data_IF_423272232242
#
_entry.id   IF_423272232242
#
_cell.length_a   1.000
_cell.length_b   1.000
_cell.length_c   1.000
_cell.angle_alpha   90.00
_cell.angle_beta   90.00
_cell.angle_gamma   90.00
#
_symmetry.space_group_name_H-M   'P 1'
#
loop_
_entity.id
_entity.type
_entity.pdbx_description
1 polymer ?
#
# COMPACT_ATOMS: atom_id res chain seq x y z
N UNK A 1 -32.75 78.30 -44.74
CA UNK A 1 -31.83 77.75 -45.57
C UNK A 1 -30.63 77.10 -43.96
N UNK A 2 -30.74 75.79 -43.53
CA UNK A 2 -29.61 75.35 -43.14
C UNK A 2 -29.37 73.57 -43.17
N UNK A 3 -28.48 73.46 -43.89
CA UNK A 3 -28.53 72.46 -43.46
C UNK A 3 -27.44 71.50 -42.58
N UNK A 4 -27.89 70.62 -41.80
CA UNK A 4 -28.15 70.07 -40.47
C UNK A 4 -27.47 68.61 -41.03
N UNK A 5 -25.68 68.57 -40.38
CA UNK A 5 -24.95 67.40 -41.12
C UNK A 5 -25.49 66.71 -39.82
N UNK A 6 -25.36 65.40 -40.04
CA UNK A 6 -25.41 64.47 -39.10
C UNK A 6 -24.42 63.41 -38.97
N UNK A 7 -23.78 63.78 -37.93
CA UNK A 7 -22.08 62.57 -37.76
C UNK A 7 -22.41 61.42 -37.22
N UNK A 8 -23.04 60.39 -37.92
CA UNK A 8 -22.34 58.73 -37.53
C UNK A 8 -21.10 58.64 -36.51
N UNK A 9 -21.55 58.44 -35.24
CA UNK A 9 -20.75 57.70 -34.27
C UNK A 9 -20.37 56.17 -34.39
N UNK A 10 -19.90 55.13 -35.14
CA UNK A 10 -19.66 54.31 -35.24
C UNK A 10 -19.01 53.27 -33.96
N UNK A 11 -19.28 53.16 -33.02
CA UNK A 11 -18.70 52.36 -32.09
C UNK A 11 -18.49 51.15 -32.35
N UNK A 12 -17.01 50.60 -32.42
CA UNK A 12 -16.55 49.71 -32.81
C UNK A 12 -16.52 48.92 -31.50
N UNK A 13 -17.34 47.79 -30.76
CA UNK A 13 -17.44 46.77 -29.94
C UNK A 13 -16.52 46.08 -30.36
N UNK A 14 -15.06 45.95 -29.46
CA UNK A 14 -14.48 45.39 -30.06
C UNK A 14 -14.19 43.97 -28.96
N UNK A 15 -15.16 43.27 -29.14
CA UNK A 15 -15.06 41.68 -28.44
C UNK A 15 -13.41 41.44 -28.12
N UNK A 16 -12.89 41.67 -26.40
CA UNK A 16 -12.15 40.70 -26.39
C UNK A 16 -12.61 39.24 -26.04
N UNK A 17 -11.80 39.01 -26.68
CA UNK A 17 -11.53 36.77 -26.58
C UNK A 17 -11.29 36.83 -25.32
N UNK A 18 -12.02 36.53 -23.98
CA UNK A 18 -11.41 36.10 -23.43
C UNK A 18 -10.59 34.43 -23.66
N UNK A 19 -9.32 34.47 -23.83
CA UNK A 19 -8.47 33.78 -24.36
C UNK A 19 -8.62 32.40 -22.63
N UNK A 20 -9.78 31.61 -22.79
CA UNK A 20 -9.61 30.71 -22.12
C UNK A 20 -8.04 30.05 -21.93
N UNK A 21 -7.72 30.18 -20.99
CA UNK A 21 -6.27 29.07 -20.89
C UNK A 21 -6.87 27.83 -20.49
N UNK A 22 -7.04 27.18 -21.75
CA UNK A 22 -6.97 25.60 -21.85
C UNK A 22 -5.37 25.34 -21.73
N UNK A 23 -5.66 24.47 -20.69
CA UNK A 23 -3.61 24.24 -20.35
C UNK A 23 -3.44 23.24 -21.63
N UNK A 24 -2.95 23.42 -22.31
CA UNK A 24 -2.57 22.32 -23.45
C UNK A 24 -2.30 21.27 -23.17
N UNK A 25 -2.85 20.48 -23.15
CA UNK A 25 -2.94 18.64 -23.21
C UNK A 25 -1.82 18.38 -23.55
N UNK A 26 -0.76 17.82 -23.73
CA UNK A 26 0.42 17.64 -24.28
C UNK A 26 -0.34 16.46 -25.39
N UNK A 27 0.30 16.71 -26.19
CA UNK A 27 -0.15 15.97 -27.70
C UNK A 27 0.16 14.56 -27.25
N UNK A 28 0.85 14.22 -26.45
CA UNK A 28 1.09 12.52 -26.40
C UNK A 28 0.58 12.43 -25.41
N UNK A 29 0.40 10.85 -24.73
CA UNK A 29 0.41 10.44 -23.30
C UNK A 29 1.05 10.41 -22.53
N UNK A 30 1.14 10.87 -21.11
CA UNK A 30 2.40 10.83 -19.89
C UNK A 30 2.34 8.98 -20.04
N UNK A 31 4.14 8.72 -20.27
CA UNK A 31 4.88 7.36 -19.84
C UNK A 31 5.29 7.16 -19.00
N UNK A 32 4.14 6.31 -18.09
CA UNK A 32 4.61 5.16 -16.54
C UNK A 32 5.17 4.26 -16.54
N UNK A 33 6.17 3.56 -16.34
CA UNK A 33 6.98 2.51 -16.20
C UNK A 33 6.48 1.96 -14.58
N UNK A 34 5.76 0.96 -14.61
CA UNK A 34 5.13 0.66 -13.11
C UNK A 34 5.81 -0.69 -13.72
N UNK A 35 6.61 -0.99 -12.21
CA UNK A 35 7.33 -1.92 -11.67
C UNK A 35 6.38 -2.94 -10.18
N UNK A 36 5.60 -3.94 -10.40
CA UNK A 36 4.72 -4.66 -9.41
C UNK A 36 5.78 -5.66 -9.07
N UNK A 37 5.35 -6.58 -7.75
CA UNK A 37 6.31 -7.51 -7.47
C UNK A 37 4.87 -8.88 -7.14
N UNK A 38 3.78 -8.95 -7.62
CA UNK A 38 3.68 -10.21 -7.63
C UNK A 38 1.68 -9.88 -8.30
N UNK A 39 2.32 -9.02 -9.69
CA UNK A 39 1.51 -8.86 -10.72
C UNK A 39 0.09 -7.42 -10.20
N UNK A 40 -1.13 -7.73 -11.35
CA UNK A 40 -2.09 -6.31 -10.88
C UNK A 40 -2.78 -6.77 -9.71
N UNK A 41 -2.96 -5.32 -8.45
CA UNK A 41 -3.61 -5.73 -7.52
C UNK A 41 -4.93 -4.35 -7.25
N UNK A 42 -5.95 -4.60 -6.57
CA UNK A 42 -6.50 -3.15 -6.14
C UNK A 42 -6.08 -2.09 -6.17
N UNK A 43 -4.89 -1.87 -5.97
CA UNK A 43 -4.14 -0.78 -5.78
C UNK A 43 -3.88 -0.30 -7.45
N UNK A 44 -3.62 -1.22 -8.10
CA UNK A 44 -3.32 -1.21 -9.42
C UNK A 44 -4.39 -0.27 -10.22
N UNK A 45 -5.74 -1.41 -10.26
CA UNK A 45 -6.78 -0.45 -10.46
C UNK A 45 -7.25 1.13 -9.85
N UNK A 46 -7.18 1.08 -8.92
CA UNK A 46 -7.50 2.39 -8.78
C UNK A 46 -6.42 3.40 -8.99
N UNK A 47 -5.39 2.73 -9.05
CA UNK A 47 -4.07 4.26 -9.96
C UNK A 47 -4.59 4.59 -11.47
N UNK A 48 -5.08 3.02 -12.05
CA UNK A 48 -5.62 3.71 -13.51
C UNK A 48 -6.86 4.27 -13.65
N UNK A 49 -8.29 4.08 -12.53
CA UNK A 49 -9.03 4.65 -12.79
C UNK A 49 -9.22 5.78 -12.14
N UNK A 50 -8.63 6.52 -11.40
CA UNK A 50 -7.94 7.80 -11.25
C UNK A 50 -7.74 8.60 -12.75
N UNK A 51 -7.09 8.00 -13.25
CA UNK A 51 -6.05 8.80 -14.91
C UNK A 51 -7.62 8.94 -15.61
N UNK A 52 -8.08 7.51 -15.65
CA UNK A 52 -9.43 7.53 -16.34
C UNK A 52 -10.75 8.55 -16.13
N UNK A 53 -11.40 7.93 -14.85
CA UNK A 53 -11.25 9.12 -14.36
C UNK A 53 -11.24 11.05 -14.70
N UNK A 54 -10.30 11.43 -14.30
CA UNK A 54 -9.91 12.69 -14.46
C UNK A 54 -9.59 13.12 -16.40
N UNK A 55 -9.48 11.90 -17.28
CA UNK A 55 -9.29 12.04 -18.65
C UNK A 55 -7.83 12.49 -18.55
N UNK A 56 -6.76 11.96 -17.98
CA UNK A 56 -5.16 12.10 -17.78
C UNK A 56 -4.93 11.26 -18.98
N UNK A 57 -4.41 11.54 -19.98
CA UNK A 57 -3.78 10.82 -20.99
C UNK A 57 -2.41 10.04 -20.75
N UNK A 58 -2.86 8.80 -19.85
CA UNK A 58 -1.34 8.36 -19.50
C UNK A 58 -1.45 6.80 -20.49
N UNK A 59 0.20 6.77 -20.56
CA UNK A 59 0.75 5.04 -20.81
C UNK A 59 1.57 4.16 -20.11
N UNK A 60 0.66 3.50 -19.48
CA UNK A 60 1.23 2.53 -18.72
C UNK A 60 2.06 1.20 -18.88
N UNK A 61 3.51 1.38 -18.87
CA UNK A 61 3.75 -0.03 -19.28
C UNK A 61 4.16 -0.90 -17.91
N UNK A 62 3.47 -2.16 -17.64
CA UNK A 62 3.54 -3.11 -16.54
C UNK A 62 4.59 -3.72 -16.55
N UNK A 63 5.33 -3.85 -15.36
CA UNK A 63 6.34 -4.93 -15.70
C UNK A 63 6.12 -5.47 -14.03
N UNK A 64 6.43 -6.81 -14.30
CA UNK A 64 6.17 -7.96 -13.07
C UNK A 64 7.53 -8.46 -12.61
N UNK A 65 7.88 -8.41 -10.84
CA UNK A 65 9.19 -9.01 -10.57
C UNK A 65 8.54 -10.28 -10.37
N UNK A 66 7.12 -11.36 -10.34
CA UNK A 66 7.08 -12.40 -10.31
C UNK A 66 7.47 -12.64 -8.84
N UNK A 67 7.41 -11.82 -8.11
CA UNK A 67 8.02 -12.30 -6.73
C UNK A 67 9.89 -12.47 -6.46
N UNK A 68 10.70 -12.49 -7.90
CA UNK A 68 11.86 -13.15 -8.40
C UNK A 68 12.48 -11.65 -8.33
N UNK A 69 13.35 -11.05 -7.03
CA UNK A 69 13.82 -9.65 -7.26
C UNK A 69 15.50 -10.13 -8.15
N UNK A 70 15.47 -11.22 -8.95
CA UNK A 70 16.66 -10.93 -10.06
C UNK A 70 16.70 -10.81 -11.34
N UNK A 71 15.13 -10.25 -11.57
CA UNK A 71 14.57 -9.89 -12.24
C UNK A 71 14.77 -8.11 -12.55
N UNK A 72 14.99 -7.37 -11.37
CA UNK A 72 15.23 -6.04 -11.03
C UNK A 72 16.48 -5.05 -12.09
N UNK A 73 17.57 -5.69 -12.37
CA UNK A 73 18.56 -5.29 -13.20
C UNK A 73 18.39 -5.00 -15.13
N UNK A 74 17.19 -5.69 -15.29
CA UNK A 74 16.63 -5.62 -16.21
C UNK A 74 15.63 -4.87 -16.61
N UNK A 75 14.81 -4.55 -15.52
CA UNK A 75 14.06 -3.27 -15.56
C UNK A 75 14.30 -1.88 -15.48
N UNK A 76 15.75 -1.96 -14.81
CA UNK A 76 16.19 -0.78 -14.50
C UNK A 76 16.86 -0.17 -15.92
N UNK A 77 17.39 -1.54 -16.42
CA UNK A 77 18.17 -1.06 -18.15
C UNK A 77 16.83 -0.58 -19.19
N UNK A 78 15.70 -1.18 -18.80
CA UNK A 78 14.49 -1.04 -19.77
C UNK A 78 14.15 0.56 -19.43
N UNK A 79 13.88 0.89 -17.86
CA UNK A 79 13.83 2.22 -17.74
C UNK A 79 14.79 3.39 -18.21
N UNK A 80 16.44 2.80 -18.35
CA UNK A 80 17.04 4.02 -18.53
C UNK A 80 17.07 4.11 -20.31
N UNK A 81 16.66 3.08 -21.02
CA UNK A 81 16.33 3.10 -22.37
C UNK A 81 15.42 3.89 -22.24
N UNK A 82 14.48 3.83 -21.88
CA UNK A 82 12.94 3.85 -22.29
C UNK A 82 12.70 5.68 -21.98
N UNK A 83 13.79 6.03 -21.29
CA UNK A 83 12.92 7.23 -20.36
C UNK A 83 11.68 7.60 -20.10
N UNK A 84 10.79 7.07 -19.09
CA UNK A 84 9.55 6.83 -18.92
C UNK A 84 9.33 8.46 -18.08
N UNK A 85 8.40 9.21 -18.30
CA UNK A 85 8.21 10.68 -17.71
C UNK A 85 7.76 10.19 -16.57
N UNK A 86 7.65 8.64 -15.80
CA UNK A 86 7.32 8.84 -14.33
C UNK A 86 7.74 7.13 -14.18
N UNK A 87 8.32 6.55 -12.63
CA UNK A 87 8.39 5.15 -12.72
C UNK A 87 7.24 4.85 -11.03
N UNK A 88 6.67 4.21 -11.58
CA UNK A 88 5.59 3.69 -10.01
C UNK A 88 6.04 2.36 -9.76
N UNK A 89 6.88 2.54 -8.40
CA UNK A 89 6.73 1.00 -7.77
C UNK A 89 5.76 0.69 -6.16
N UNK A 90 5.72 -0.64 -6.55
CA UNK A 90 5.24 -1.58 -5.65
C UNK A 90 5.91 -1.41 -4.49
N UNK A 91 5.75 -1.43 -3.06
CA UNK A 91 5.55 -2.44 -2.08
C UNK A 91 7.74 -1.47 -1.38
N UNK A 92 8.06 -1.73 -0.32
CA UNK A 92 9.32 -1.29 0.33
C UNK A 92 10.48 -1.89 -0.87
N UNK A 93 10.76 -3.88 -0.90
CA UNK A 93 11.60 -3.98 -1.89
C UNK A 93 11.76 -3.32 -2.95
N UNK A 94 10.68 -3.23 -4.00
CA UNK A 94 10.89 -2.80 -5.06
C UNK A 94 10.99 -1.16 -5.20
N UNK A 95 10.42 -0.55 -4.41
CA UNK A 95 10.99 0.80 -4.37
C UNK A 95 12.76 0.98 -3.94
N UNK A 96 13.11 0.29 -2.84
CA UNK A 96 14.66 0.36 -2.68
C UNK A 96 15.38 -0.20 -3.77
N UNK A 97 14.81 -0.98 -4.64
CA UNK A 97 15.17 -1.70 -5.69
C UNK A 97 15.87 -1.11 -6.67
N UNK A 98 14.76 0.33 -6.88
CA UNK A 98 14.57 1.46 -8.08
C UNK A 98 15.33 2.32 -7.37
N UNK A 99 14.98 3.12 -6.53
CA UNK A 99 15.56 4.07 -6.17
C UNK A 99 16.68 4.28 -5.04
N UNK A 100 17.25 2.60 -4.53
CA UNK A 100 18.10 2.84 -3.47
C UNK A 100 17.80 3.56 -1.97
N UNK A 101 18.22 3.50 -1.06
CA UNK A 101 17.92 4.20 0.57
C UNK A 101 19.06 5.68 0.27
N UNK A 102 18.20 6.78 1.24
CA UNK A 102 18.32 7.85 0.38
C UNK A 102 20.14 8.33 1.34
N UNK A 103 20.48 6.90 2.21
CA UNK A 103 22.03 6.86 2.41
C UNK A 103 22.92 6.25 1.63
N UNK A 104 22.35 5.50 0.83
CA UNK A 104 22.67 4.78 0.09
C UNK A 104 22.31 4.71 -1.91
N UNK A 105 22.45 5.79 -2.13
CA UNK A 105 22.31 5.93 -3.72
C UNK A 105 23.43 5.60 -4.15
N UNK A 106 22.91 4.83 -5.50
CA UNK A 106 24.03 4.59 -6.64
C UNK A 106 23.66 5.16 -7.80
N UNK A 107 23.62 5.97 -8.68
CA UNK A 107 23.38 6.61 -9.79
C UNK A 107 23.64 5.33 -10.76
N UNK A 108 24.66 4.59 -10.69
CA UNK A 108 24.81 3.54 -11.53
C UNK A 108 24.27 2.55 -11.63
N UNK A 109 23.14 2.29 -10.30
CA UNK A 109 22.63 1.20 -9.88
C UNK A 109 21.07 1.64 -10.03
N UNK A 110 21.00 3.06 -9.47
CA UNK A 110 19.80 3.63 -9.12
C UNK A 110 19.08 4.21 -10.29
N UNK A 111 17.72 4.53 -10.16
CA UNK A 111 16.97 5.53 -11.05
C UNK A 111 17.13 6.81 -10.10
N UNK A 112 17.70 7.91 -10.78
CA UNK A 112 17.99 9.49 -9.92
C UNK A 112 17.56 10.35 -10.52
N UNK A 113 17.31 10.25 -12.12
CA UNK A 113 16.76 11.67 -13.01
C UNK A 113 15.59 11.32 -13.19
N UNK A 114 14.77 10.74 -13.28
CA UNK A 114 13.44 10.10 -13.15
C UNK A 114 12.41 10.18 -12.35
N UNK A 115 11.64 10.69 -12.32
CA UNK A 115 10.82 10.96 -10.49
C UNK A 115 9.96 9.67 -10.69
N UNK A 116 9.66 9.37 -9.17
CA UNK A 116 9.81 7.82 -9.03
C UNK A 116 8.08 8.08 -7.80
N UNK A 117 7.39 7.32 -7.90
CA UNK A 117 6.12 7.58 -7.15
C UNK A 117 6.00 6.22 -6.40
N UNK A 118 5.95 5.59 -5.04
CA UNK A 118 5.69 4.59 -4.56
C UNK A 118 4.44 4.54 -4.35
N UNK A 119 3.77 3.28 -3.97
CA UNK A 119 2.37 2.83 -3.27
C UNK A 119 3.17 1.71 -2.67
N UNK A 120 2.14 1.33 -1.15
CA UNK A 120 2.87 0.02 -0.54
C UNK A 120 3.41 0.25 0.26
N UNK A 121 4.68 1.12 0.12
CA UNK A 121 5.40 0.93 1.25
C UNK A 121 5.40 1.16 2.95
N UNK A 122 5.19 0.14 3.30
CA UNK A 122 5.08 -0.14 4.84
C UNK A 122 5.17 1.09 5.79
N UNK A 123 7.00 1.25 6.08
CA UNK A 123 7.26 2.54 6.81
C UNK A 123 8.38 3.37 6.27
N UNK A 124 7.92 4.44 5.33
CA UNK A 124 9.42 4.78 4.73
C UNK A 124 10.30 5.35 5.06
N UNK A 125 10.18 5.61 6.38
CA UNK A 125 11.50 6.56 6.61
C UNK A 125 12.40 5.46 7.56
N UNK A 126 11.75 4.75 8.05
CA UNK A 126 12.25 3.91 9.11
C UNK A 126 13.20 2.60 7.94
N UNK A 127 12.30 2.59 6.42
CA UNK A 127 12.95 1.40 5.57
C UNK A 127 14.20 2.48 4.97
N UNK A 128 13.99 3.67 5.15
CA UNK A 128 15.08 4.41 4.38
C UNK A 128 14.81 4.95 3.17
N UNK A 129 13.56 4.57 2.56
CA UNK A 129 13.40 5.09 1.42
C UNK A 129 13.22 6.86 1.27
N UNK A 130 12.64 7.19 2.39
CA UNK A 130 12.92 8.90 2.84
C UNK A 130 13.06 9.21 3.53
N UNK A 131 13.63 10.36 4.25
CA UNK A 131 14.51 11.01 5.60
C UNK A 131 13.03 12.01 6.50
N UNK A 132 12.13 12.29 5.34
CA UNK A 132 11.70 13.26 5.82
C UNK A 132 9.98 12.92 5.59
N UNK A 133 8.86 12.47 5.88
CA UNK A 133 7.69 11.85 5.35
C UNK A 133 6.99 13.45 4.81
N UNK A 134 7.44 14.85 5.21
CA UNK A 134 6.95 16.02 4.61
C UNK A 134 7.55 17.00 3.92
N UNK A 135 8.89 16.22 3.72
CA UNK A 135 10.21 16.53 2.63
C UNK A 135 11.20 16.06 2.28
N UNK A 136 10.98 15.13 1.47
CA UNK A 136 11.54 13.43 1.01
C UNK A 136 12.82 13.99 0.25
N UNK A 137 12.80 15.53 0.12
CA UNK A 137 13.59 16.09 -0.29
C UNK A 137 15.23 15.22 -1.48
N UNK A 138 14.42 14.05 -2.60
CA UNK A 138 14.90 13.68 -3.47
C UNK A 138 13.98 13.09 -4.47
N UNK A 139 14.38 12.59 -5.66
CA UNK A 139 13.20 12.17 -6.82
C UNK A 139 12.05 11.05 -6.72
N UNK A 140 11.67 11.19 -5.06
CA UNK A 140 10.81 9.99 -4.63
C UNK A 140 9.65 11.11 -4.32
N UNK A 141 8.80 10.34 -4.02
CA UNK A 141 7.70 10.45 -3.30
C UNK A 141 6.34 9.06 -3.01
N UNK A 142 5.41 9.36 -2.33
CA UNK A 142 4.53 8.10 -2.66
C UNK A 142 3.40 7.78 -1.65
N UNK A 143 3.11 7.07 -1.25
CA UNK A 143 1.40 6.60 -0.41
C UNK A 143 2.11 5.35 0.46
N UNK A 144 1.96 5.68 2.02
CA UNK A 144 2.16 3.70 2.56
C UNK A 144 0.52 4.13 2.97
N UNK A 145 0.71 2.49 3.42
CA UNK A 145 -0.47 1.99 3.82
C UNK A 145 -1.15 1.27 5.11
N UNK A 146 -0.01 1.46 5.79
CA UNK A 146 -0.12 1.12 7.40
C UNK A 146 -0.83 1.58 8.12
N UNK A 147 -1.88 1.30 8.82
CA UNK A 147 -2.26 2.12 10.22
C UNK A 147 -1.33 2.30 11.04
N UNK A 148 -1.08 3.30 11.65
CA UNK A 148 0.16 3.36 13.06
C UNK A 148 -0.16 2.14 13.76
N UNK A 149 1.05 1.45 14.39
CA UNK A 149 1.34 -0.07 15.07
C UNK A 149 0.12 0.13 16.05
N UNK A 150 0.69 1.61 17.38
CA UNK A 150 -0.22 1.56 18.38
C UNK A 150 -1.78 1.55 18.18
N UNK A 151 -2.21 2.21 16.98
CA UNK A 151 -3.72 2.29 16.68
C UNK A 151 -3.93 0.83 16.25
N UNK A 152 -3.42 -0.02 15.73
CA UNK A 152 -3.75 -1.14 15.47
C UNK A 152 -3.90 -2.32 16.69
N UNK A 153 -2.81 -2.05 17.70
CA UNK A 153 -3.06 -2.72 18.87
C UNK A 153 -4.32 -2.39 19.56
N UNK A 154 -4.66 -1.08 19.34
CA UNK A 154 -5.49 -0.67 20.54
C UNK A 154 -7.02 -1.19 19.58
N UNK A 155 -7.05 -1.08 18.35
CA UNK A 155 -7.83 -2.03 17.64
C UNK A 155 -7.95 -3.51 18.08
N UNK A 156 -6.83 -4.32 18.00
CA UNK A 156 -7.09 -5.17 18.25
C UNK A 156 -7.60 -5.69 19.46
N UNK A 157 -7.40 -4.80 20.76
CA UNK A 157 -7.40 -4.66 22.71
C UNK A 157 -8.91 -4.19 22.33
N UNK A 158 -9.89 -3.47 21.85
CA UNK A 158 -10.71 -3.18 21.76
C UNK A 158 -11.98 -4.41 20.98
N UNK A 159 -11.35 -5.31 20.24
CA UNK A 159 -12.19 -6.51 19.73
C UNK A 159 -11.93 -7.85 20.98
N UNK A 160 -10.53 -7.93 21.81
CA UNK A 160 -10.82 -8.50 23.08
C UNK A 160 -9.37 -8.08 23.44
N UNK A 161 -9.06 -7.16 24.73
CA UNK A 161 -8.38 -7.51 25.67
C UNK A 161 -7.29 -8.70 25.69
N UNK A 162 -6.04 -8.78 25.62
CA UNK A 162 -4.78 -9.50 25.66
C UNK A 162 -3.51 -9.12 26.54
N UNK A 163 -2.73 -9.75 26.83
CA UNK A 163 -1.75 -9.92 27.36
C UNK A 163 -0.30 -9.95 27.39
N UNK A 164 -0.34 -11.22 25.79
CA UNK A 164 0.47 -11.87 25.76
C UNK A 164 0.30 -11.58 23.74
N UNK A 165 1.09 -11.36 22.61
CA UNK A 165 0.96 -11.14 21.08
C UNK A 165 2.04 -11.58 20.67
N UNK A 166 1.77 -12.84 19.92
CA UNK A 166 2.68 -13.51 19.01
C UNK A 166 2.80 -13.18 17.71
N UNK A 167 4.04 -12.72 16.68
CA UNK A 167 4.09 -12.28 15.92
C UNK A 167 5.30 -13.44 15.32
N UNK A 168 4.85 -13.79 13.43
CA UNK A 168 5.57 -13.67 12.73
C UNK A 168 6.27 -12.96 11.58
N UNK A 169 7.18 -13.07 10.75
CA UNK A 169 7.82 -12.03 10.40
C UNK A 169 8.95 -12.81 10.09
N UNK A 170 9.51 -11.77 8.87
CA UNK A 170 10.02 -12.20 7.72
C UNK A 170 11.34 -11.46 8.12
N UNK A 171 12.58 -11.98 8.68
CA UNK A 171 13.99 -11.49 8.95
C UNK A 171 14.99 -10.56 7.73
N UNK A 172 14.49 -10.62 6.49
CA UNK A 172 15.30 -10.01 5.32
C UNK A 172 14.43 -9.09 5.01
N UNK A 173 13.10 -9.31 5.45
CA UNK A 173 12.19 -7.63 5.04
C UNK A 173 12.63 -6.91 6.15
N UNK A 174 13.01 -5.56 5.32
CA UNK A 174 13.30 -4.40 6.13
C UNK A 174 11.97 -3.95 7.06
N UNK A 175 10.94 -3.62 5.95
CA UNK A 175 9.50 -3.09 6.68
C UNK A 175 9.02 -4.11 8.11
N UNK A 176 9.43 -5.25 7.89
CA UNK A 176 8.87 -6.28 8.97
C UNK A 176 9.38 -6.25 10.38
N UNK A 177 10.86 -6.55 9.78
CA UNK A 177 12.17 -6.32 11.16
C UNK A 177 11.71 -5.06 11.79
N UNK A 178 11.62 -4.07 11.46
CA UNK A 178 11.12 -2.54 11.58
C UNK A 178 9.85 -2.53 12.58
N UNK A 179 8.68 -3.21 11.90
CA UNK A 179 7.32 -3.02 12.52
C UNK A 179 7.58 -4.19 13.84
N UNK A 180 8.12 -5.11 14.18
CA UNK A 180 8.36 -6.00 14.97
C UNK A 180 8.71 -4.88 16.02
N UNK A 181 9.61 -4.33 16.22
CA UNK A 181 10.38 -3.86 16.83
C UNK A 181 9.54 -2.30 17.36
N UNK A 182 8.70 -1.79 16.43
CA UNK A 182 7.86 -0.59 16.81
C UNK A 182 6.56 -1.60 17.71
N UNK A 183 6.21 -2.57 17.39
CA UNK A 183 5.21 -3.47 18.50
C UNK A 183 5.94 -4.11 19.27
N UNK A 184 7.04 -3.82 19.73
CA UNK A 184 7.87 -4.06 21.00
C UNK A 184 7.80 -2.34 22.09
N UNK A 185 7.91 -1.44 21.47
CA UNK A 185 8.23 0.00 22.08
C UNK A 185 6.49 -0.04 22.40
N UNK A 186 5.50 -0.30 21.30
CA UNK A 186 4.22 0.01 22.07
C UNK A 186 4.08 -1.30 23.29
N UNK A 187 4.60 -2.06 23.07
CA UNK A 187 3.79 -3.43 23.73
C UNK A 187 4.53 -2.91 25.42
N UNK A 188 5.35 -2.01 25.71
CA UNK A 188 6.18 -1.56 26.82
C UNK A 188 4.96 -0.26 27.69
N UNK A 189 4.74 0.53 26.35
CA UNK A 189 3.91 1.51 27.33
C UNK A 189 2.09 1.21 27.40
N UNK A 190 1.75 -0.27 26.91
CA UNK A 190 0.64 -0.63 26.69
C UNK A 190 0.28 -1.76 27.80
N UNK A 191 1.49 -2.36 28.13
CA UNK A 191 1.40 -3.65 29.34
C UNK A 191 1.39 -4.85 28.49
N UNK A 192 1.97 -5.50 27.22
CA UNK A 192 1.62 -6.79 27.06
C UNK A 192 3.04 -7.41 27.01
N UNK A 193 3.26 -8.36 26.77
CA UNK A 193 4.52 -9.34 26.28
C UNK A 193 4.51 -9.14 24.80
N UNK A 194 5.85 -9.53 23.80
CA UNK A 194 5.45 -10.00 22.62
C UNK A 194 6.33 -11.08 22.51
N UNK A 195 6.11 -12.12 21.65
CA UNK A 195 6.66 -13.11 21.09
C UNK A 195 6.73 -12.87 19.76
N UNK A 196 8.08 -12.90 19.14
CA UNK A 196 7.91 -12.41 17.54
C UNK A 196 9.55 -13.68 17.50
N UNK A 197 8.91 -14.48 16.10
CA UNK A 197 9.78 -15.61 15.76
C UNK A 197 9.79 -15.19 14.26
N UNK A 198 10.79 -15.22 14.31
CA UNK A 198 11.35 -15.27 12.72
C UNK A 198 11.26 -16.04 11.42
N UNK A 199 10.51 -16.21 10.48
CA UNK A 199 10.54 -17.13 9.44
C UNK A 199 12.02 -17.69 9.26
N UNK A 200 12.17 -19.13 9.06
CA UNK A 200 13.01 -19.82 8.81
C UNK A 200 14.35 -19.37 7.28
N UNK A 201 15.04 -19.35 7.38
CA UNK A 201 15.87 -19.11 6.20
C UNK A 201 16.97 -20.68 5.58
N UNK A 202 15.98 -20.82 4.20
CA UNK A 202 17.60 -21.90 3.49
C UNK A 202 18.86 -21.75 3.71
N UNK A 203 19.71 -22.55 3.06
CA UNK A 203 21.09 -22.40 2.72
C UNK A 203 21.68 -21.56 2.31
N UNK A 204 20.63 -20.37 1.19
CA UNK A 204 21.08 -19.65 0.90
C UNK A 204 20.32 -17.87 1.30
N UNK A 205 20.33 -18.43 2.77
CA UNK A 205 19.44 -17.34 2.63
C UNK A 205 18.04 -16.39 2.74
N UNK A 206 17.29 -17.67 1.53
CA UNK A 206 16.36 -17.33 1.41
C UNK A 206 15.25 -17.87 2.34
N UNK A 207 13.98 -16.96 2.63
CA UNK A 207 13.30 -17.34 3.42
C UNK A 207 12.07 -18.39 3.02
N UNK A 208 11.40 -19.35 3.73
CA UNK A 208 10.80 -20.90 3.35
C UNK A 208 9.89 -20.56 4.21
N UNK A 209 8.81 -21.19 3.71
CA UNK A 209 7.23 -21.34 4.30
C UNK A 209 7.59 -22.85 5.36
N UNK A 210 8.71 -23.28 5.58
CA UNK A 210 8.92 -24.47 5.99
C UNK A 210 9.22 -24.16 7.78
N UNK A 211 8.26 -24.77 8.75
CA UNK A 211 8.22 -24.84 10.03
C UNK A 211 6.73 -23.61 9.93
N UNK A 212 6.74 -22.88 9.47
CA UNK A 212 5.73 -21.59 9.37
C UNK A 212 4.25 -22.14 10.60
N UNK A 213 4.25 -23.28 9.78
CA UNK A 213 2.68 -23.79 11.08
C UNK A 213 3.22 -23.86 12.49
N UNK A 214 4.39 -24.86 12.19
CA UNK A 214 4.62 -25.32 14.08
C UNK A 214 4.63 -23.71 14.51
N UNK A 215 5.42 -22.89 14.04
CA UNK A 215 5.94 -21.98 14.98
C UNK A 215 4.61 -20.90 15.10
N UNK A 216 3.51 -21.23 14.05
CA UNK A 216 2.29 -20.67 14.84
C UNK A 216 1.68 -21.99 15.98
N UNK A 217 2.03 -22.97 16.33
CA UNK A 217 1.12 -23.86 17.22
C UNK A 217 2.47 -23.33 18.64
N UNK A 218 3.52 -23.39 18.65
CA UNK A 218 4.25 -22.72 19.73
C UNK A 218 3.97 -21.61 20.30
N UNK A 219 3.29 -20.96 19.35
CA UNK A 219 3.33 -19.40 19.75
C UNK A 219 1.91 -19.58 20.51
N UNK A 220 0.97 -20.22 20.24
CA UNK A 220 0.22 -20.98 21.23
C UNK A 220 0.05 -21.55 22.50
N UNK A 221 1.44 -22.42 22.34
CA UNK A 221 2.16 -23.10 23.83
C UNK A 221 2.53 -22.04 24.53
N UNK A 222 3.13 -20.88 24.48
CA UNK A 222 3.81 -20.04 24.73
C UNK A 222 2.60 -18.86 25.10
N UNK A 223 1.70 -19.31 25.23
CA UNK A 223 0.37 -18.54 25.85
C UNK A 223 0.01 -17.45 24.89
N UNK A 224 0.66 -17.36 23.59
CA UNK A 224 -0.24 -16.11 22.67
C UNK A 224 -1.53 -16.20 22.62
N UNK A 225 -2.24 -15.08 22.52
CA UNK A 225 -3.41 -14.44 22.62
C UNK A 225 -3.95 -14.23 21.44
N UNK A 226 -3.39 -13.57 20.65
CA UNK A 226 -3.15 -13.21 19.40
C UNK A 226 -2.40 -13.36 18.52
N UNK A 227 -2.12 -13.75 17.24
CA UNK A 227 -1.33 -13.51 15.94
C UNK A 227 -1.44 -12.72 15.48
N UNK A 228 -0.61 -11.16 15.33
CA UNK A 228 -0.58 -10.29 14.94
C UNK A 228 0.73 -10.53 13.02
N UNK A 229 -0.06 -10.25 11.95
CA UNK A 229 0.37 -10.27 11.15
C UNK A 229 0.68 -9.10 10.39
N UNK A 230 2.14 -8.49 10.32
CA UNK A 230 2.60 -7.32 9.64
C UNK A 230 2.61 -7.18 8.60
N UNK A 231 2.71 -5.65 8.26
CA UNK A 231 2.63 -5.56 6.51
C UNK A 231 4.14 -6.22 5.89
N UNK A 232 4.14 -7.30 6.27
CA UNK A 232 5.63 -8.30 5.29
C UNK A 232 4.72 -8.83 3.95
N UNK A 233 6.16 -8.88 3.23
CA UNK A 233 5.23 -9.42 1.96
C UNK A 233 5.23 -11.10 1.63
N UNK A 234 5.98 -11.61 2.35
CA UNK A 234 6.78 -12.70 2.14
C UNK A 234 5.43 -13.91 3.05
N UNK A 235 5.13 -13.09 4.24
CA UNK A 235 4.34 -13.76 5.15
C UNK A 235 2.70 -13.79 4.22
N UNK A 236 2.36 -12.22 3.60
CA UNK A 236 1.56 -12.50 2.88
C UNK A 236 1.27 -13.39 1.77
N UNK A 237 2.64 -14.23 1.59
CA UNK A 237 1.94 -15.33 -0.18
C UNK A 237 1.85 -15.95 0.98
N UNK A 238 2.47 -16.62 2.07
CA UNK A 238 1.85 -17.98 3.10
C UNK A 238 1.41 -18.26 4.02
N UNK A 239 0.43 -16.61 4.17
CA UNK A 239 -0.68 -16.31 5.18
C UNK A 239 -1.99 -17.18 4.74
N UNK A 240 -2.35 -17.45 3.76
CA UNK A 240 -3.73 -18.26 3.52
C UNK A 240 -3.59 -19.68 3.52
N UNK A 241 -2.32 -20.71 3.26
CA UNK A 241 -2.21 -21.73 2.88
C UNK A 241 -1.64 -22.74 3.82
N UNK A 242 -0.56 -21.67 4.91
CA UNK A 242 0.12 -22.20 5.77
C UNK A 242 -0.21 -21.45 7.02
N UNK A 243 -0.30 -20.47 7.09
CA UNK A 243 -0.07 -19.93 9.04
C UNK A 243 -1.23 -19.65 9.60
N UNK A 244 -2.43 -19.47 8.73
CA UNK A 244 -3.89 -19.24 9.06
C UNK A 244 -4.88 -20.23 9.44
N UNK A 245 -4.11 -21.55 8.69
CA UNK A 245 -5.15 -22.32 8.78
C UNK A 245 -4.42 -22.99 10.10
N UNK A 246 -3.05 -23.07 10.85
CA UNK A 246 -2.60 -23.29 11.47
C UNK A 246 -3.01 -22.75 12.67
N UNK A 247 -2.92 -21.34 12.57
CA UNK A 247 -3.71 -20.38 13.22
C UNK A 247 -5.08 -21.14 14.11
N UNK A 248 -5.89 -20.92 13.12
CA UNK A 248 -7.53 -22.15 13.24
C UNK A 248 -7.51 -22.68 13.61
N UNK A 249 -6.53 -23.62 13.54
CA UNK A 249 -6.52 -25.12 14.33
C UNK A 249 -5.96 -25.00 15.92
N UNK A 250 -5.43 -24.22 16.13
CA UNK A 250 -5.03 -24.24 17.81
C UNK A 250 -6.12 -22.93 18.45
N UNK A 251 -7.15 -22.08 17.57
CA UNK A 251 -8.05 -20.96 18.15
C UNK A 251 -7.11 -20.38 18.37
N UNK A 252 -5.94 -19.75 17.74
CA UNK A 252 -5.15 -18.64 17.75
C UNK A 252 -6.12 -17.41 17.01
N UNK A 253 -6.32 -16.39 17.00
CA UNK A 253 -7.49 -15.11 16.39
C UNK A 253 -5.85 -14.67 15.56
N UNK A 254 -6.24 -14.60 14.31
CA UNK A 254 -5.48 -13.34 13.71
C UNK A 254 -5.69 -12.58 13.58
N UNK A 255 -4.72 -11.06 13.63
CA UNK A 255 -5.17 -9.83 13.17
C UNK A 255 -4.15 -9.28 12.37
N UNK A 256 -4.55 -8.27 11.23
CA UNK A 256 -3.77 -8.18 9.74
C UNK A 256 -3.78 -6.83 9.97
N UNK A 257 -2.83 -6.46 9.94
CA UNK A 257 -2.08 -4.87 9.13
C UNK A 257 -2.68 -4.30 7.93
N UNK A 258 -2.91 -5.68 7.01
CA UNK A 258 -3.17 -4.52 5.49
C UNK A 258 -4.40 -5.40 4.70
N UNK A 259 -5.02 -5.00 4.22
CA UNK A 259 -6.07 -5.66 3.79
C UNK A 259 -6.11 -6.88 2.51
N UNK A 260 -4.85 -6.88 2.12
CA UNK A 260 -4.05 -8.44 1.75
C UNK A 260 -4.29 -9.53 2.65
N UNK A 261 -4.25 -9.15 3.96
CA UNK A 261 -3.52 -10.21 5.06
C UNK A 261 -4.97 -10.42 5.64
N UNK A 262 -6.14 -9.11 5.55
CA UNK A 262 -8.20 -9.60 5.70
C UNK A 262 -8.40 -10.93 5.13
N UNK A 263 -8.38 -10.42 3.36
CA UNK A 263 -8.39 -11.23 2.35
C UNK A 263 -7.97 -12.73 2.56
N UNK A 264 -6.87 -12.73 3.05
CA UNK A 264 -6.48 -14.36 3.11
C UNK A 264 -7.01 -14.99 4.50
N UNK A 265 -7.75 -14.17 5.63
CA UNK A 265 -8.66 -14.93 6.57
C UNK A 265 -8.09 -14.45 7.81
N UNK A 266 -7.71 -13.53 7.98
CA UNK A 266 -7.36 -12.64 9.47
C UNK A 266 -8.76 -12.47 10.17
N UNK A 267 -9.01 -12.34 11.38
CA UNK A 267 -10.32 -12.55 12.19
C UNK A 267 -10.51 -10.99 12.52
N UNK A 268 -10.03 -10.47 12.22
CA UNK A 268 -9.93 -8.85 11.83
C UNK A 268 -8.84 -8.21 11.94
N UNK A 269 -9.09 -6.99 11.66
CA UNK A 269 -7.52 -5.92 11.36
C UNK A 269 -7.95 -4.55 10.74
N UNK A 270 -7.19 -3.75 10.94
CA UNK A 270 -7.35 -2.46 10.77
C UNK A 270 -6.42 -1.72 9.36
N UNK A 271 -6.99 -1.57 8.23
CA UNK A 271 -6.59 -1.72 7.05
C UNK A 271 -6.88 -0.53 6.24
N UNK A 272 -5.62 -0.12 4.88
CA UNK A 272 -6.42 0.89 3.95
C UNK A 272 -6.76 0.21 3.25
N UNK A 273 -7.97 1.31 2.49
CA UNK A 273 -8.28 -0.16 0.69
C UNK A 273 -7.56 0.32 -0.13
N UNK A 274 -7.18 -0.71 -0.55
CA UNK A 274 -5.76 -0.76 -1.53
C UNK A 274 -6.15 0.11 -3.04
N UNK A 275 -7.72 0.36 -3.41
CA UNK A 275 -7.87 1.04 -4.16
C UNK A 275 -7.71 2.29 -3.96
N UNK A 276 -7.94 2.58 -2.81
CA UNK A 276 -8.17 4.13 -2.35
C UNK A 276 -6.60 4.51 -2.39
N UNK A 277 -6.02 3.90 -1.78
CA UNK A 277 -4.59 3.63 -2.19
C UNK A 277 -3.98 3.93 -3.78
N UNK A 278 -4.33 3.48 -4.37
CA UNK A 278 -3.79 3.61 -5.88
C UNK A 278 -3.86 4.44 -6.33
N UNK A 279 -5.84 5.21 -5.96
CA UNK A 279 -5.91 6.53 -6.26
C UNK A 279 -5.62 7.84 -5.76
N UNK A 280 -4.63 7.78 -4.44
CA UNK A 280 -4.04 8.48 -3.92
C UNK A 280 -2.62 8.45 -4.18
N UNK A 281 -2.02 7.21 -4.89
CA UNK A 281 -1.05 7.49 -5.49
C UNK A 281 -1.35 8.35 -7.06
N UNK A 282 -1.58 7.88 -7.39
CA UNK A 282 -2.65 8.80 -8.91
C UNK A 282 -2.36 10.17 -8.68
N UNK A 283 -3.02 10.41 -8.11
CA UNK A 283 -3.24 12.12 -7.91
C UNK A 283 -1.52 12.55 -7.17
N UNK A 284 -0.56 11.43 -6.43
CA UNK A 284 0.65 12.26 -6.46
C UNK A 284 1.09 12.28 -8.06
N UNK A 285 1.28 11.27 -8.47
CA UNK A 285 1.67 10.92 -9.86
C UNK A 285 1.37 12.05 -10.86
N UNK A 286 -0.31 12.87 -10.65
CA UNK A 286 -0.72 13.88 -11.36
C UNK A 286 0.26 15.15 -11.09
N UNK A 287 0.46 15.32 -9.45
CA UNK A 287 0.95 16.56 -9.01
C UNK A 287 2.71 16.49 -9.89
N UNK A 288 2.99 15.17 -10.06
CA UNK A 288 4.39 15.34 -10.87
C UNK A 288 4.01 15.97 -12.29
N UNK A 289 3.68 14.63 -13.00
CA UNK A 289 3.54 14.53 -14.61
C UNK A 289 2.48 16.00 -14.91
N UNK A 290 1.62 16.71 -14.39
CA UNK A 290 0.72 17.70 -14.97
C UNK A 290 0.97 19.10 -14.30
N UNK A 291 1.39 18.98 -13.13
CA UNK A 291 1.53 20.25 -12.08
C UNK A 291 2.79 20.57 -11.98
N UNK A 292 3.70 19.34 -12.52
CA UNK A 292 5.41 19.49 -12.43
C UNK A 292 5.74 19.97 -11.23
N UNK A 293 5.04 19.37 -10.36
CA UNK A 293 5.85 19.40 -9.12
C UNK A 293 7.06 18.73 -8.61
N UNK A 294 7.78 18.84 -8.45
CA UNK A 294 9.36 18.14 -8.05
C UNK A 294 8.91 16.86 -6.99
N UNK A 295 9.03 15.76 -6.98
CA UNK A 295 8.80 14.74 -6.09
C UNK A 295 9.11 15.35 -4.40
N UNK A 296 10.58 15.66 -4.70
CA UNK A 296 11.23 16.25 -3.68
C UNK A 296 10.42 17.29 -2.58
N UNK A 297 9.24 17.83 -2.60
CA UNK A 297 7.94 18.54 -2.08
C UNK A 297 6.82 17.96 -2.25
N UNK A 298 6.27 16.89 -2.79
CA UNK A 298 4.92 16.13 -2.33
C UNK A 298 5.30 15.39 -1.30
N UNK A 299 4.36 15.35 -0.20
CA UNK A 299 4.68 15.06 1.26
C UNK A 299 4.55 13.49 1.13
N UNK A 300 4.92 12.85 1.39
CA UNK A 300 4.80 11.16 1.83
C UNK A 300 3.71 10.66 2.76
N UNK A 301 2.52 10.32 2.57
CA UNK A 301 1.47 10.17 3.08
C UNK A 301 0.69 9.03 2.97
N UNK A 302 -0.55 8.95 3.70
CA UNK A 302 -1.06 8.02 3.80
C UNK A 302 -2.42 8.20 4.19
N UNK A 303 -3.35 7.41 3.96
CA UNK A 303 -5.14 7.72 3.74
C UNK A 303 -5.79 7.82 5.49
N UNK A 304 -6.21 8.98 5.47
CA UNK A 304 -6.90 9.68 6.47
C UNK A 304 -7.98 8.55 7.45
N UNK A 305 -8.11 7.41 6.73
CA UNK A 305 -9.17 7.10 7.65
C UNK A 305 -8.79 5.60 7.32
N UNK A 306 -8.79 4.73 8.44
CA UNK A 306 -8.39 3.33 8.27
C UNK A 306 -9.94 2.59 8.75
N UNK A 307 -9.90 1.12 7.43
CA UNK A 307 -11.16 0.22 7.98
C UNK A 307 -10.65 -0.55 9.33
N UNK A 308 -12.12 -0.23 10.06
CA UNK A 308 -11.83 -1.39 10.94
C UNK A 308 -12.40 -2.67 10.55
N UNK A 309 -11.86 -3.97 10.05
CA UNK A 309 -12.88 -5.05 9.44
C UNK A 309 -12.81 -6.40 10.35
N UNK A 310 -13.84 -7.08 10.25
CA UNK A 310 -14.27 -8.37 10.75
C UNK A 310 -14.48 -8.78 9.91
N UNK A 311 -14.35 -10.47 10.27
CA UNK A 311 -14.66 -11.58 9.27
C UNK A 311 -15.39 -12.28 10.10
N UNK A 312 -16.62 -12.09 9.98
CA UNK A 312 -18.00 -12.86 10.70
C UNK A 312 -17.72 -14.55 10.78
N UNK A 313 -17.46 -14.89 9.26
CA UNK A 313 -17.35 -16.31 9.38
C UNK A 313 -16.25 -16.71 9.86
N UNK A 314 -14.95 -16.31 9.71
CA UNK A 314 -13.80 -16.81 10.84
C UNK A 314 -14.12 -16.23 12.09
N UNK A 315 -15.00 -15.04 12.83
CA UNK A 315 -14.94 -15.15 14.20
C UNK A 315 -16.17 -15.97 14.79
N UNK A 316 -16.91 -16.31 13.86
CA UNK A 316 -17.79 -17.84 14.59
C UNK A 316 -17.20 -19.21 14.35
N UNK A 317 -16.12 -19.22 13.21
CA UNK A 317 -15.48 -20.70 12.97
C UNK A 317 -14.56 -20.55 14.55
N UNK A 318 -13.89 -19.33 15.25
CA UNK A 318 -12.91 -19.06 16.50
C UNK A 318 -14.01 -19.13 17.73
N UNK A 319 -15.33 -18.93 17.73
CA UNK A 319 -16.30 -18.57 18.21
C UNK A 319 -16.16 -17.65 18.97
N UNK A 320 -15.54 -16.95 18.62
CA UNK A 320 -15.39 -15.28 18.85
C UNK A 320 -15.97 -13.94 18.58
N UNK A 321 -17.36 -14.12 18.57
CA UNK A 321 -17.75 -13.05 18.35
C UNK A 321 -17.15 -11.43 18.53
N UNK A 322 -17.34 -10.12 17.52
CA UNK A 322 -17.08 -9.42 17.93
C UNK A 322 -18.17 -8.57 19.32
N UNK A 323 -17.43 -7.40 19.98
CA UNK A 323 -17.96 -6.96 20.96
C UNK A 323 -19.18 -6.10 20.51
N UNK A 324 -20.16 -6.02 21.10
CA UNK A 324 -21.75 -5.37 20.38
C UNK A 324 -21.27 -3.84 20.35
N UNK A 325 -20.67 -2.65 20.57
CA UNK A 325 -20.29 -1.85 19.98
C UNK A 325 -19.45 -1.79 19.12
N UNK A 326 -18.74 -2.54 18.39
CA UNK A 326 -18.07 -2.77 17.06
C UNK A 326 -18.58 -3.04 15.95
N UNK A 327 -20.23 -3.25 16.26
CA UNK A 327 -21.02 -3.24 15.00
C UNK A 327 -21.53 -1.78 14.41
N UNK A 328 -21.07 -1.14 15.36
CA UNK A 328 -21.64 0.25 15.08
C UNK A 328 -20.38 1.36 14.21
N UNK A 329 -19.35 0.50 14.14
CA UNK A 329 -18.11 1.47 13.54
C UNK A 329 -17.19 0.56 12.47
N UNK A 330 -16.71 -0.91 13.23
CA UNK A 330 -16.33 -2.04 12.52
C UNK A 330 -17.14 -2.42 10.66
N UNK A 331 -16.27 -2.38 10.14
CA UNK A 331 -16.86 -3.12 8.38
C UNK A 331 -17.16 -4.67 8.98
N UNK A 332 -18.43 -5.40 8.57
CA UNK A 332 -18.25 -6.99 8.92
C UNK A 332 -18.42 -7.12 7.69
N UNK A 333 -17.19 -8.33 7.53
CA UNK A 333 -17.48 -8.90 6.35
C UNK A 333 -18.09 -10.25 6.61
N UNK A 334 -19.36 -10.56 5.74
CA UNK A 334 -20.10 -12.02 5.65
C UNK A 334 -19.78 -12.39 4.27
N UNK A 335 -19.19 -13.27 4.05
CA UNK A 335 -19.30 -13.97 2.72
C UNK A 335 -20.18 -13.88 2.16
N UNK A 336 -20.42 -13.66 0.90
CA UNK A 336 -21.37 -14.22 0.14
C UNK A 336 -21.71 -15.76 0.20
N UNK A 337 -23.17 -15.89 0.36
CA UNK A 337 -22.98 -17.48 0.66
C UNK A 337 -22.69 -18.21 -0.78
N UNK A 338 -21.89 -19.03 -1.10
CA UNK A 338 -22.09 -19.71 -2.46
C UNK A 338 -23.68 -19.79 -3.04
N UNK A 339 -24.42 -19.67 -3.73
CA UNK A 339 -25.84 -19.75 -4.49
C UNK A 339 -25.79 -21.01 -4.40
N UNK A 340 -26.61 -22.18 -3.63
CA UNK A 340 -26.57 -23.24 -4.06
C UNK A 340 -26.60 -23.42 -5.90
N UNK A 341 -25.72 -24.24 -6.36
CA UNK A 341 -25.83 -24.09 -7.79
C UNK A 341 -27.19 -24.59 -8.68
N UNK A 342 -27.84 -24.13 -9.29
CA UNK A 342 -29.13 -24.91 -9.75
C UNK A 342 -29.55 -25.40 -10.24
N UNK A 343 -30.04 -26.58 -9.85
CA UNK A 343 -30.29 -27.84 -10.60
C UNK A 343 -30.37 -27.69 -11.63
N UNK A 344 -29.31 -28.40 -12.44
CA UNK A 344 -29.80 -28.55 -13.93
C UNK A 344 -30.80 -29.64 -14.40
N UNK A 345 -31.83 -28.67 -14.88
CA UNK A 345 -32.92 -29.22 -15.56
C UNK A 345 -32.25 -30.52 -16.56
#
# INVERSE_FOLDING_TARGET
>A
MIRALLALFAVAFTLAADGDAQAQLTTRPYRIYAITFRGMTDVEKGFQDYFAARRIPVQITFRDLNRDNTRMPGFLEEIRRTKPDLVYTWGTGVTLGVAGTYDGVDPQVHITDIPIVFTLVAAPVLAKVVRDLKNPGRNVTGVFHVAPTEAQIRAMASYRPFKSLGILYTPTEQNSVVVVEEVREVSKRLGFSVIAKPLKLDANKKVTPEGAGEMVRELKQQNAEWLYLPPDTYLGTIAKNVVLPAAMAVGLPAFASTEQLMETGAVAGLVSRYHSIGQFTAYKAEQILVNKVSPSKIPVETLTRFALQVRMDIAEQLRLPPPLPMFNYAELIVPKSEEPAAPKQ
#
